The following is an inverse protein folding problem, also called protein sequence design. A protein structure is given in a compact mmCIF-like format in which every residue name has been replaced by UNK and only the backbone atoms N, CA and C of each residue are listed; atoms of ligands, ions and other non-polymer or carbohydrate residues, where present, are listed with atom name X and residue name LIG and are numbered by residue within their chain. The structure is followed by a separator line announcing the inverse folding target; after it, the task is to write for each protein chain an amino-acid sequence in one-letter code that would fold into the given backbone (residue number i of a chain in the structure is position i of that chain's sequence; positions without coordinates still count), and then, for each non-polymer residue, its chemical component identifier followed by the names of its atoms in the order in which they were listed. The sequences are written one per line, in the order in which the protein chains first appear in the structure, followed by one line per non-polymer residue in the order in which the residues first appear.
data_IF_054913741471
#
_entry.id   IF_054913741471
#
_cell.length_a   1.000
_cell.length_b   1.000
_cell.length_c   1.000
_cell.angle_alpha   90.00
_cell.angle_beta   90.00
_cell.angle_gamma   90.00
#
_symmetry.space_group_name_H-M   'P 1'
#
loop_
_entity.id
_entity.type
_entity.pdbx_description
1 polymer ?
#
# COMPACT_ATOMS: atom_id res chain seq x y z
N UNK A 1 -9.47 -9.95 36.17
CA UNK A 1 -9.79 -8.70 36.13
C UNK A 1 -9.94 -7.91 34.43
N UNK A 2 -11.04 -8.29 34.01
CA UNK A 2 -11.43 -8.08 32.80
C UNK A 2 -12.71 -6.82 32.42
N UNK A 3 -13.24 -5.79 32.93
CA UNK A 3 -14.33 -4.95 32.60
C UNK A 3 -13.75 -3.42 31.74
N UNK A 4 -12.37 -3.42 31.39
CA UNK A 4 -12.46 -2.45 30.65
C UNK A 4 -11.85 -2.46 29.00
N UNK A 5 -12.30 -3.20 28.43
CA UNK A 5 -12.56 -3.63 26.78
C UNK A 5 -13.50 -3.45 26.50
N UNK A 6 -15.09 -3.57 26.83
CA UNK A 6 -16.42 -3.30 26.41
C UNK A 6 -16.48 -2.41 25.87
N UNK A 7 -15.87 -1.11 26.19
CA UNK A 7 -16.30 0.68 25.84
C UNK A 7 -15.65 0.76 24.61
N UNK A 8 -14.93 0.01 23.95
CA UNK A 8 -13.70 0.75 23.68
C UNK A 8 -14.45 -0.51 22.10
N UNK A 9 -14.58 -1.65 21.85
CA UNK A 9 -14.81 -2.06 20.74
C UNK A 9 -16.50 -1.68 20.72
N UNK A 10 -17.47 -1.04 21.86
CA UNK A 10 -18.81 -0.85 21.08
C UNK A 10 -18.51 0.36 19.83
N UNK A 11 -17.45 1.82 20.20
CA UNK A 11 -17.32 2.54 19.59
C UNK A 11 -16.76 2.49 18.37
N UNK A 12 -15.79 1.68 18.17
CA UNK A 12 -15.49 0.81 16.93
C UNK A 12 -16.86 0.85 15.64
N UNK A 13 -17.69 -0.52 16.52
CA UNK A 13 -18.34 -0.91 15.38
C UNK A 13 -19.31 -0.21 14.85
N UNK A 14 -19.85 0.69 15.79
CA UNK A 14 -20.86 1.55 14.93
C UNK A 14 -19.96 2.97 14.31
N UNK A 15 -18.71 3.32 14.09
CA UNK A 15 -17.85 3.41 12.90
C UNK A 15 -17.75 3.07 11.76
N UNK A 16 -17.69 1.49 11.91
CA UNK A 16 -17.95 1.00 10.95
C UNK A 16 -19.40 0.94 10.07
N UNK A 17 -19.98 0.51 10.99
CA UNK A 17 -21.35 0.60 10.42
C UNK A 17 -21.84 2.00 9.69
N UNK A 18 -21.41 2.91 10.44
CA UNK A 18 -21.50 4.43 9.37
C UNK A 18 -21.30 4.46 8.64
N UNK A 19 -19.64 4.12 8.34
CA UNK A 19 -19.00 3.98 6.89
C UNK A 19 -19.83 3.33 5.88
N UNK A 20 -20.27 2.34 6.40
CA UNK A 20 -20.98 1.38 5.73
C UNK A 20 -22.01 1.48 4.89
N UNK A 21 -22.97 2.74 5.52
CA UNK A 21 -23.84 3.63 4.76
C UNK A 21 -23.42 4.70 3.51
N UNK A 22 -22.26 5.02 3.72
CA UNK A 22 -21.93 5.78 2.70
C UNK A 22 -21.45 5.26 1.36
N UNK A 23 -22.65 4.90 0.31
CA UNK A 23 -22.47 4.81 -0.92
C UNK A 23 -21.68 5.59 -1.98
N UNK A 24 -20.61 4.63 -2.26
CA UNK A 24 -19.86 5.51 -3.74
C UNK A 24 -20.53 5.66 -3.90
N UNK A 25 -20.00 7.08 -4.66
CA UNK A 25 -20.37 7.77 -6.06
C UNK A 25 -20.24 6.74 -7.15
N UNK A 26 -21.15 6.42 -7.85
CA UNK A 26 -21.01 5.45 -8.93
C UNK A 26 -20.45 6.37 -10.07
N UNK A 27 -18.90 6.90 -10.08
CA UNK A 27 -17.92 6.77 -11.02
C UNK A 27 -17.21 6.27 -11.17
N UNK A 28 -17.20 5.92 -12.76
CA UNK A 28 -16.29 4.89 -13.48
C UNK A 28 -15.12 5.69 -14.42
N UNK A 29 -14.13 5.17 -14.70
CA UNK A 29 -13.22 6.51 -15.51
C UNK A 29 -13.87 5.86 -17.20
N UNK A 30 -14.57 6.39 -17.71
CA UNK A 30 -14.91 6.57 -19.02
C UNK A 30 -14.67 7.70 -19.79
N UNK A 31 -14.98 7.30 -21.39
CA UNK A 31 -14.25 8.14 -22.14
C UNK A 31 -15.54 8.97 -22.51
N UNK A 32 -16.00 10.33 -22.41
CA UNK A 32 -16.80 11.04 -22.87
C UNK A 32 -17.17 10.99 -24.44
N UNK A 33 -18.34 10.73 -24.61
CA UNK A 33 -18.95 10.55 -25.92
C UNK A 33 -18.87 11.15 -26.78
N UNK A 34 -18.11 10.25 -27.75
CA UNK A 34 -17.20 11.47 -28.91
C UNK A 34 -16.39 11.84 -29.33
N UNK A 35 -15.36 11.72 -27.63
CA UNK A 35 -14.09 12.50 -27.82
C UNK A 35 -13.33 11.35 -26.94
N UNK A 36 -11.56 11.74 -27.03
CA UNK A 36 -11.06 10.78 -26.62
C UNK A 36 -10.14 11.35 -25.06
N UNK A 37 -11.55 12.38 -24.34
CA UNK A 37 -11.13 12.53 -22.83
C UNK A 37 -12.09 11.83 -22.15
N UNK A 38 -10.80 11.18 -21.28
CA UNK A 38 -11.78 10.38 -20.13
C UNK A 38 -12.33 11.27 -19.07
N UNK A 39 -13.21 11.29 -18.46
CA UNK A 39 -13.27 11.62 -17.37
C UNK A 39 -13.38 10.28 -15.91
N UNK A 40 -12.79 10.60 -15.43
CA UNK A 40 -12.15 10.10 -13.93
C UNK A 40 -12.77 9.79 -13.14
N UNK A 41 -12.31 8.61 -12.31
CA UNK A 41 -12.80 8.15 -11.53
C UNK A 41 -12.31 9.10 -10.02
N UNK A 42 -13.32 9.72 -9.69
CA UNK A 42 -13.00 10.65 -8.26
C UNK A 42 -12.79 9.74 -6.93
N UNK A 43 -13.26 8.44 -6.93
CA UNK A 43 -13.49 7.86 -5.48
C UNK A 43 -12.08 6.76 -5.63
N UNK A 44 -11.61 6.88 -6.95
CA UNK A 44 -10.51 5.62 -7.17
C UNK A 44 -8.54 6.42 -6.81
N UNK A 45 -9.04 7.47 -7.65
CA UNK A 45 -7.63 8.16 -8.16
C UNK A 45 -8.16 9.79 -8.02
N UNK A 46 -9.18 10.22 -6.92
CA UNK A 46 -9.42 11.57 -6.67
C UNK A 46 -8.19 12.32 -6.20
N UNK A 47 -8.44 13.64 -6.18
CA UNK A 47 -7.24 14.54 -5.27
C UNK A 47 -6.82 14.22 -3.66
N UNK A 48 -8.07 13.94 -3.28
CA UNK A 48 -7.85 13.77 -1.63
C UNK A 48 -7.56 12.53 -1.25
N UNK A 49 -7.79 11.39 -2.68
CA UNK A 49 -7.17 9.96 -2.34
C UNK A 49 -5.88 10.03 -2.24
N UNK A 50 -5.11 10.95 -3.67
CA UNK A 50 -4.01 10.59 -3.97
C UNK A 50 -3.25 11.21 -2.78
N UNK A 51 -3.54 12.53 -1.98
CA UNK A 51 -2.64 13.11 -1.29
C UNK A 51 -2.45 12.34 -0.19
N UNK A 52 -3.86 11.90 0.37
CA UNK A 52 -3.78 10.66 1.30
C UNK A 52 -2.45 9.73 1.43
N UNK A 53 -2.55 8.87 0.20
CA UNK A 53 -1.55 8.15 -0.25
C UNK A 53 0.28 8.82 -0.10
N UNK A 54 0.17 10.19 -0.86
CA UNK A 54 1.63 10.05 -0.97
C UNK A 54 2.22 11.24 0.59
N UNK A 55 1.15 11.65 1.49
CA UNK A 55 1.25 12.23 2.73
C UNK A 55 1.93 10.77 3.63
N UNK A 56 1.17 9.92 3.65
CA UNK A 56 1.22 8.37 4.19
C UNK A 56 2.36 7.70 3.52
N UNK A 57 2.94 8.18 2.25
CA UNK A 57 4.17 7.38 1.66
C UNK A 57 5.86 8.16 2.48
N UNK A 58 5.39 9.76 2.33
CA UNK A 58 6.03 10.63 3.02
C UNK A 58 6.43 9.90 4.61
N UNK A 59 5.21 10.01 5.69
CA UNK A 59 5.78 9.57 6.53
C UNK A 59 5.89 8.25 7.11
N UNK A 60 6.36 7.11 6.13
CA UNK A 60 7.08 6.21 6.02
C UNK A 60 8.20 6.30 5.62
N UNK A 61 8.50 7.57 5.04
CA UNK A 61 10.07 7.55 4.71
C UNK A 61 10.83 8.11 6.13
N UNK A 62 10.02 9.01 6.72
CA UNK A 62 10.96 9.71 8.27
C UNK A 62 10.71 8.34 8.62
N UNK A 63 9.40 8.18 9.14
CA UNK A 63 9.48 6.90 10.15
C UNK A 63 10.71 5.94 10.38
N UNK A 64 10.57 5.43 8.85
CA UNK A 64 11.73 4.43 8.25
C UNK A 64 13.36 5.49 8.62
N UNK A 65 13.50 6.32 8.77
CA UNK A 65 14.84 7.20 8.55
C UNK A 65 15.11 7.57 9.92
N UNK A 66 14.04 7.82 10.78
CA UNK A 66 14.42 7.38 12.44
C UNK A 66 14.35 6.41 12.75
N UNK A 67 13.88 5.52 12.36
CA UNK A 67 13.34 3.84 13.07
C UNK A 67 12.69 3.82 14.06
N UNK A 68 11.76 4.56 14.08
CA UNK A 68 10.59 4.76 14.96
C UNK A 68 9.80 3.43 14.49
N UNK A 69 9.59 2.75 15.05
CA UNK A 69 8.49 1.56 15.24
C UNK A 69 7.24 1.64 15.58
N UNK A 70 7.23 2.83 16.46
CA UNK A 70 5.46 3.28 16.48
C UNK A 70 4.92 4.04 15.15
N UNK A 71 5.73 4.88 15.16
CA UNK A 71 4.94 5.84 14.29
C UNK A 71 4.63 4.89 12.71
N UNK A 72 6.08 4.04 12.50
CA UNK A 72 5.54 3.13 11.10
C UNK A 72 4.48 1.93 11.36
N UNK A 73 3.80 1.82 12.62
CA UNK A 73 2.69 0.70 12.92
C UNK A 73 1.67 1.87 12.75
N UNK A 74 1.49 2.33 12.44
CA UNK A 74 0.45 3.88 12.59
C UNK A 74 -0.26 4.27 12.01
N UNK A 75 1.35 4.26 10.67
CA UNK A 75 1.19 4.60 9.13
C UNK A 75 0.24 3.53 8.41
N UNK A 76 0.85 2.20 9.02
CA UNK A 76 0.63 1.21 8.13
C UNK A 76 -1.23 0.73 8.32
N UNK A 77 -1.23 1.39 9.08
CA UNK A 77 -2.96 0.83 9.69
C UNK A 77 -4.10 1.77 9.02
N UNK A 78 -3.60 3.00 8.82
CA UNK A 78 -4.09 3.77 7.99
C UNK A 78 -4.20 4.03 6.29
N UNK A 79 -3.06 3.28 6.17
CA UNK A 79 -2.96 3.03 4.26
C UNK A 79 -3.37 1.27 4.34
N UNK A 80 -3.36 0.57 5.07
CA UNK A 80 -4.25 -0.80 4.85
C UNK A 80 -6.08 -0.51 4.68
N UNK A 81 -6.28 0.28 5.79
CA UNK A 81 -7.52 0.45 5.60
C UNK A 81 -8.53 1.72 4.18
N UNK A 82 -7.61 1.96 4.06
CA UNK A 82 -7.34 3.21 2.14
C UNK A 82 -7.61 2.15 1.38
N UNK A 83 -6.54 1.00 1.18
CA UNK A 83 -6.42 0.56 0.22
C UNK A 83 -7.04 -0.88 0.07
N UNK A 84 -7.57 -1.47 1.18
CA UNK A 84 -8.57 -2.48 1.38
C UNK A 84 -10.12 -1.59 0.80
N UNK A 85 -10.19 -0.62 1.30
CA UNK A 85 -11.64 0.52 0.89
C UNK A 85 -11.44 0.69 -0.81
N UNK A 86 -10.36 0.77 -1.53
CA UNK A 86 -10.07 1.12 -3.29
C UNK A 86 -10.00 -0.15 -3.43
N UNK A 87 -9.33 -1.13 -2.74
CA UNK A 87 -9.64 -2.68 -3.51
C UNK A 87 -11.15 -2.82 -3.75
N UNK A 88 -12.11 -2.75 -2.68
CA UNK A 88 -13.10 -3.16 -2.80
C UNK A 88 -13.89 -2.20 -4.24
N UNK A 89 -13.57 -1.20 -4.12
CA UNK A 89 -14.26 -0.59 -5.05
C UNK A 89 -13.84 -0.27 -6.74
N UNK A 90 -12.49 -0.78 -7.05
CA UNK A 90 -11.81 -1.06 -7.94
C UNK A 90 -12.24 -2.52 -8.54
N UNK A 91 -12.44 -3.56 -7.91
CA UNK A 91 -13.39 -5.21 -8.15
C UNK A 91 -14.47 -4.55 -8.22
N UNK A 92 -15.51 -3.98 -7.64
CA UNK A 92 -17.19 -3.41 -7.72
C UNK A 92 -17.49 -2.82 -9.06
N UNK A 93 -16.27 -2.31 -9.41
CA UNK A 93 -16.23 -1.06 -10.83
C UNK A 93 -15.78 -1.50 -11.83
N UNK A 94 -14.99 -2.69 -11.57
CA UNK A 94 -14.72 -3.42 -12.60
C UNK A 94 -15.95 -4.61 -12.94
N UNK A 95 -16.55 -5.34 -12.12
CA UNK A 95 -17.56 -6.19 -12.11
C UNK A 95 -18.79 -5.83 -12.87
N UNK A 96 -18.78 -4.57 -12.29
CA UNK A 96 -20.65 -3.84 -12.43
C UNK A 96 -20.81 -2.91 -13.83
N UNK A 97 -19.48 -2.47 -14.22
CA UNK A 97 -19.35 -1.62 -14.99
C UNK A 97 -18.95 -1.75 -16.64
N UNK A 98 -19.84 -2.40 -17.73
CA UNK A 98 -18.76 -2.95 -18.13
C UNK A 98 -18.55 -1.71 -19.04
N UNK A 99 -18.47 -0.23 -19.54
CA UNK A 99 -18.39 0.79 -19.67
C UNK A 99 -16.48 1.46 -18.85
N UNK A 100 -16.77 0.87 -17.45
CA UNK A 100 -15.66 1.13 -16.51
C UNK A 100 -13.75 0.57 -17.54
N UNK A 101 -13.32 1.80 -17.58
CA UNK A 101 -11.80 1.62 -18.14
C UNK A 101 -10.55 1.14 -17.31
N UNK A 102 -11.77 -0.33 -16.66
CA UNK A 102 -10.94 -1.36 -15.65
C UNK A 102 -9.20 -1.54 -15.38
N UNK A 103 -8.84 -1.66 -16.70
CA UNK A 103 -6.78 -1.91 -16.90
C UNK A 103 -6.48 -0.18 -16.51
N UNK A 104 -7.20 0.67 -17.05
CA UNK A 104 -6.31 2.04 -16.92
C UNK A 104 -6.07 2.74 -15.10
N UNK A 105 -7.81 2.47 -15.04
CA UNK A 105 -8.18 2.39 -13.30
C UNK A 105 -7.28 1.89 -12.48
N UNK A 106 -6.83 0.37 -12.67
CA UNK A 106 -5.64 -0.38 -12.35
C UNK A 106 -4.35 -0.26 -12.39
N UNK A 107 -4.01 0.51 -13.50
CA UNK A 107 -2.61 1.11 -13.71
C UNK A 107 -2.40 2.00 -12.61
N UNK A 108 -2.88 3.10 -12.52
CA UNK A 108 -3.21 4.22 -11.79
C UNK A 108 -2.99 3.71 -10.48
N UNK A 109 -3.49 3.02 -10.01
CA UNK A 109 -3.90 2.56 -8.27
C UNK A 109 -2.95 1.31 -8.42
N UNK A 110 -1.96 0.85 -8.69
CA UNK A 110 -0.62 0.07 -8.61
C UNK A 110 0.14 0.02 -7.87
N UNK A 111 0.64 1.56 -8.48
CA UNK A 111 1.49 1.88 -7.75
C UNK A 111 1.36 2.60 -6.47
N UNK A 112 0.27 2.99 -6.25
CA UNK A 112 -0.26 3.91 -4.99
C UNK A 112 -0.41 2.45 -4.10
N UNK A 113 -0.82 1.43 -4.07
CA UNK A 113 -1.20 0.45 -3.40
C UNK A 113 0.17 -0.39 -3.00
N UNK A 114 0.78 -0.72 -4.31
CA UNK A 114 2.14 -1.51 -4.29
C UNK A 114 3.29 -1.12 -3.47
N UNK A 115 3.70 0.29 -3.43
CA UNK A 115 4.77 0.73 -2.73
C UNK A 115 4.66 0.81 -1.16
N UNK A 116 3.75 0.85 -0.61
CA UNK A 116 3.63 0.97 1.06
C UNK A 116 3.57 -1.08 1.35
N UNK A 117 3.33 -1.60 0.21
CA UNK A 117 3.36 -2.79 0.91
C UNK A 117 4.98 -3.06 0.63
N UNK A 118 5.81 -2.89 0.02
CA UNK A 118 7.20 -2.44 -0.09
C UNK A 118 7.99 -1.98 1.02
N UNK A 119 6.93 -1.12 1.42
CA UNK A 119 7.61 -0.64 3.16
C UNK A 119 7.41 -1.29 4.10
N UNK A 120 6.51 -2.06 4.28
CA UNK A 120 5.76 -2.88 5.20
C UNK A 120 7.05 -4.77 5.62
N UNK A 121 7.12 -5.09 4.37
CA UNK A 121 8.30 -6.12 4.36
C UNK A 121 9.44 -5.94 4.69
N UNK A 122 9.95 -4.75 4.74
CA UNK A 122 11.64 -4.33 5.66
C UNK A 122 11.36 -3.76 6.84
N UNK A 123 10.13 -3.68 7.59
CA UNK A 123 10.17 -3.27 9.30
C UNK A 123 9.52 -4.00 10.09
N UNK A 124 9.26 -5.41 9.17
CA UNK A 124 8.13 -6.27 10.64
C UNK A 124 8.96 -7.24 11.04
N UNK A 125 8.76 -6.65 12.29
CA UNK A 125 8.97 -7.35 13.63
C UNK A 125 8.04 -8.02 14.25
N UNK A 126 7.80 -9.72 14.57
CA UNK A 126 7.03 -10.32 14.87
C UNK A 126 5.73 -9.80 15.92
N UNK A 127 6.25 -8.54 16.65
CA UNK A 127 5.50 -7.55 17.11
C UNK A 127 3.98 -7.39 16.31
N UNK A 128 4.01 -7.16 15.27
CA UNK A 128 3.22 -6.45 14.08
C UNK A 128 2.70 -7.67 12.94
N UNK A 129 2.65 -9.35 13.19
CA UNK A 129 2.52 -9.88 12.13
C UNK A 129 1.07 -9.67 12.10
N UNK A 130 0.06 -9.92 13.11
CA UNK A 130 -1.45 -9.22 12.64
C UNK A 130 -1.49 -8.05 11.51
N UNK A 131 -0.78 -6.74 11.74
CA UNK A 131 -1.06 -5.88 10.47
C UNK A 131 -0.12 -6.34 9.30
N UNK A 132 0.88 -6.70 9.04
CA UNK A 132 1.21 -7.25 8.40
C UNK A 132 0.89 -8.27 7.24
N UNK A 133 -0.25 -9.59 8.44
CA UNK A 133 -0.75 -10.21 7.23
C UNK A 133 -2.14 -9.56 6.99
N UNK A 134 -2.83 -8.76 7.44
CA UNK A 134 -4.04 -7.90 7.21
C UNK A 134 -3.21 -7.34 5.73
N UNK A 135 -1.86 -6.42 5.53
CA UNK A 135 -1.61 -5.89 4.35
C UNK A 135 -1.30 -7.17 3.34
N UNK A 136 -0.17 -8.23 3.40
CA UNK A 136 -0.16 -9.05 2.80
C UNK A 136 -1.36 -9.59 2.18
N UNK A 137 -2.63 -10.14 2.83
CA UNK A 137 -4.01 -9.88 2.06
C UNK A 137 -4.28 -9.34 1.12
N UNK A 138 -4.07 -7.82 1.50
CA UNK A 138 -4.72 -6.83 0.30
C UNK A 138 -4.02 -7.30 -1.01
N UNK A 139 -2.72 -7.09 -0.77
CA UNK A 139 -1.38 -7.39 -1.78
C UNK A 139 -1.60 -8.90 -2.66
N UNK A 140 -1.95 -9.68 -1.61
CA UNK A 140 -2.19 -11.00 -2.49
C UNK A 140 -3.33 -11.04 -3.35
N UNK A 141 -4.19 -10.39 -2.72
CA UNK A 141 -5.87 -10.51 -2.84
C UNK A 141 -5.54 -9.84 -4.73
N UNK A 142 -5.00 -8.58 -4.64
CA UNK A 142 -4.64 -7.64 -6.13
C UNK A 142 -3.41 -8.41 -6.95
N UNK A 143 -2.42 -9.40 -6.50
CA UNK A 143 -1.84 -9.93 -7.78
C UNK A 143 -2.07 -11.57 -7.89
N UNK A 144 -3.46 -12.01 -7.12
CA UNK A 144 -4.52 -12.91 -7.80
C UNK A 144 -5.16 -12.36 -8.95
N UNK A 145 -5.64 -11.23 -8.59
CA UNK A 145 -6.93 -10.62 -9.38
C UNK A 145 -6.11 -10.34 -10.98
N UNK A 146 -4.63 -10.08 -10.99
CA UNK A 146 -3.60 -9.32 -12.08
C UNK A 146 -4.03 -10.25 -13.41
N UNK A 147 -3.93 -11.75 -13.53
CA UNK A 147 -4.62 -12.46 -14.67
C UNK A 147 -5.64 -12.28 -15.20
N UNK A 148 -7.23 -12.07 -14.12
CA UNK A 148 -8.34 -11.73 -14.09
C UNK A 148 -8.01 -11.09 -15.29
N UNK A 149 -8.04 -9.74 -14.66
CA UNK A 149 -7.59 -7.96 -15.53
C UNK A 149 -7.04 -8.18 -16.69
N UNK A 150 -5.84 -8.81 -16.71
CA UNK A 150 -5.12 -8.54 -18.20
C UNK A 150 -5.75 -9.63 -19.18
N UNK A 151 -6.08 -10.79 -19.19
CA UNK A 151 -6.91 -11.82 -19.82
C UNK A 151 -8.17 -11.15 -20.25
N UNK A 152 -9.08 -10.78 -19.51
CA UNK A 152 -10.65 -10.87 -19.59
C UNK A 152 -11.28 -9.57 -19.99
N UNK A 153 -10.20 -8.29 -19.04
CA UNK A 153 -10.99 -7.23 -18.57
C UNK A 153 -9.89 -6.17 -19.55
N UNK A 154 -8.99 -6.67 -20.28
CA UNK A 154 -7.57 -6.11 -20.62
C UNK A 154 -8.39 -4.98 -21.53
N UNK A 155 -9.63 -4.66 -22.39
CA UNK A 155 -10.29 -4.00 -23.22
C UNK A 155 -11.60 -3.38 -23.04
N UNK A 156 -11.85 -3.69 -21.60
CA UNK A 156 -12.80 -2.87 -20.98
C UNK A 156 -13.21 -1.76 -21.26
N UNK A 157 -13.92 -0.86 -21.49
CA UNK A 157 -14.28 0.51 -21.52
C UNK A 157 -13.23 0.68 -22.94
N UNK A 158 -12.28 0.04 -23.30
CA UNK A 158 -11.48 0.56 -24.45
C UNK A 158 -12.10 1.39 -25.76
N UNK A 159 -11.75 2.45 -26.90
CA UNK A 159 -12.15 3.15 -27.71
C UNK A 159 -11.07 2.64 -28.80
N UNK A 160 -11.27 2.23 -29.48
CA UNK A 160 -10.36 1.93 -30.66
C UNK A 160 -9.86 3.26 -31.47
N UNK A 161 -10.26 4.39 -31.60
CA UNK A 161 -9.64 5.44 -32.14
C UNK A 161 -9.06 6.59 -31.43
N UNK A 162 -9.04 5.79 -29.49
CA UNK A 162 -8.34 6.86 -28.69
C UNK A 162 -7.08 5.72 -28.10
N UNK A 163 -5.76 6.47 -28.45
CA UNK A 163 -4.43 5.97 -27.82
C UNK A 163 -3.97 6.39 -26.35
N UNK A 164 -4.62 5.43 -25.57
CA UNK A 164 -4.04 5.81 -24.42
C UNK A 164 -3.00 5.29 -23.72
N UNK A 165 -1.94 6.37 -22.87
CA UNK A 165 -0.60 6.08 -22.76
C UNK A 165 -0.45 5.54 -20.88
N UNK A 166 0.44 4.69 -21.60
CA UNK A 166 0.67 4.32 -19.99
C UNK A 166 2.42 4.90 -19.83
N UNK A 167 2.92 5.43 -18.49
CA UNK A 167 3.45 5.95 -18.18
C UNK A 167 4.76 5.38 -17.10
N UNK A 168 5.63 5.15 -17.58
CA UNK A 168 7.21 4.68 -17.24
C UNK A 168 8.20 4.88 -17.80
N UNK A 169 8.60 6.23 -16.86
CA UNK A 169 9.59 7.07 -17.11
C UNK A 169 9.56 7.86 -18.97
N UNK A 170 8.90 7.07 -19.65
CA UNK A 170 8.11 7.66 -20.78
C UNK A 170 7.15 7.03 -21.26
N UNK A 171 6.13 7.90 -22.03
CA UNK A 171 4.41 7.55 -22.45
C UNK A 171 4.83 6.22 -23.64
N UNK A 172 4.64 5.09 -23.44
CA UNK A 172 4.37 3.89 -24.05
C UNK A 172 2.95 3.49 -24.59
N UNK A 173 2.37 3.30 -25.89
CA UNK A 173 0.64 2.83 -25.80
C UNK A 173 0.62 1.82 -24.93
N UNK A 174 -0.69 1.76 -24.15
CA UNK A 174 -1.24 1.06 -23.43
C UNK A 174 -1.43 -0.16 -23.93
N UNK A 175 -1.79 -0.04 -25.16
CA UNK A 175 -2.42 -1.02 -26.30
C UNK A 175 -1.20 -1.55 -27.39
N UNK A 176 0.68 -0.97 -26.73
CA UNK A 176 1.19 -1.75 -27.45
C UNK A 176 1.50 -3.54 -27.40
N UNK A 177 1.16 -4.40 -28.28
CA UNK A 177 1.34 -5.97 -28.43
C UNK A 177 2.47 -6.38 -27.75
N UNK A 178 3.75 -5.65 -27.12
CA UNK A 178 4.59 -5.98 -26.53
C UNK A 178 4.57 -5.75 -24.80
N UNK A 179 3.75 -4.89 -24.61
CA UNK A 179 3.37 -4.31 -23.12
C UNK A 179 2.62 -5.15 -22.94
N UNK A 180 1.40 -5.55 -23.55
CA UNK A 180 0.20 -6.04 -23.11
C UNK A 180 1.17 -7.73 -22.77
N UNK A 181 2.07 -8.35 -24.00
CA UNK A 181 2.37 -9.25 -23.98
C UNK A 181 2.64 -9.69 -22.65
N UNK A 182 4.20 -8.67 -22.25
CA UNK A 182 4.78 -8.71 -21.57
C UNK A 182 3.68 -8.31 -19.91
N UNK A 183 2.84 -7.78 -19.93
CA UNK A 183 1.53 -7.73 -18.35
C UNK A 183 1.11 -9.21 -18.73
N UNK A 184 0.75 -10.07 -19.54
CA UNK A 184 -0.06 -11.20 -19.18
C UNK A 184 0.66 -12.27 -18.51
N UNK A 185 2.41 -11.81 -19.41
CA UNK A 185 3.31 -13.01 -18.69
C UNK A 185 3.44 -12.69 -16.99
N UNK A 186 3.64 -11.29 -16.31
CA UNK A 186 3.97 -10.83 -15.60
C UNK A 186 2.67 -10.94 -14.52
N UNK A 187 1.65 -10.92 -15.19
CA UNK A 187 -0.12 -11.28 -13.86
C UNK A 187 0.53 -13.33 -13.84
N UNK A 188 0.58 -13.73 -14.48
CA UNK A 188 1.15 -15.33 -14.65
C UNK A 188 1.95 -15.25 -13.04
N UNK A 189 3.47 -14.39 -13.45
CA UNK A 189 4.63 -14.90 -12.03
C UNK A 189 4.05 -14.25 -10.88
N UNK A 190 3.23 -13.08 -10.78
CA UNK A 190 2.36 -12.12 -9.62
C UNK A 190 1.54 -13.11 -9.28
N UNK A 191 0.82 -13.85 -9.84
CA UNK A 191 -0.57 -14.59 -9.12
C UNK A 191 0.25 -15.99 -8.30
N UNK A 192 1.36 -16.75 -8.64
CA UNK A 192 1.71 -17.68 -7.85
C UNK A 192 3.26 -16.84 -7.07
N UNK A 193 3.40 -15.87 -7.11
CA UNK A 193 3.88 -15.51 -5.75
C UNK A 193 3.13 -15.18 -4.66
N UNK A 194 1.66 -14.01 -5.42
CA UNK A 194 0.48 -14.18 -4.77
C UNK A 194 -0.33 -15.17 -4.02
N UNK A 195 0.00 -16.20 -4.02
CA UNK A 195 -0.83 -17.55 -3.44
C UNK A 195 0.37 -17.77 -2.10
N UNK A 196 1.31 -17.84 -2.94
CA UNK A 196 2.45 -18.36 -1.77
C UNK A 196 2.13 -16.94 -0.34
N UNK A 197 2.58 -15.89 -0.72
CA UNK A 197 2.41 -14.54 0.18
C UNK A 197 0.98 -14.87 0.85
N UNK A 198 -0.08 -14.72 -0.26
CA UNK A 198 -1.20 -15.12 0.89
C UNK A 198 -1.27 -16.10 2.14
N UNK A 199 -0.49 -17.20 1.97
CA UNK A 199 -0.21 -18.08 3.09
C UNK A 199 0.15 -17.65 4.10
N UNK A 200 1.56 -16.54 3.96
CA UNK A 200 1.94 -16.52 4.71
C UNK A 200 1.15 -15.59 5.67
N UNK A 201 0.41 -14.65 4.91
CA UNK A 201 0.02 -13.34 5.19
C UNK A 201 -1.51 -13.83 6.29
N UNK A 202 -2.10 -15.04 5.78
CA UNK A 202 -2.69 -15.95 6.66
C UNK A 202 -2.17 -16.81 8.27
N UNK A 203 -1.16 -17.10 7.87
CA UNK A 203 -0.30 -17.39 9.04
C UNK A 203 0.00 -16.21 9.91
N UNK A 204 0.87 -14.60 9.16
CA UNK A 204 0.88 -13.47 10.28
C UNK A 204 -0.06 -13.53 10.56
N UNK A 205 -1.84 -13.02 10.52
CA UNK A 205 -3.00 -12.97 11.19
C UNK A 205 -3.19 -14.15 12.31
N UNK A 206 -2.73 -15.15 11.63
CA UNK A 206 -3.20 -16.47 13.05
C UNK A 206 -2.11 -16.31 14.33
N UNK A 207 -0.46 -16.07 13.69
CA UNK A 207 0.38 -15.66 14.94
C UNK A 207 -0.19 -14.78 15.83
N UNK A 208 -0.55 -13.01 14.90
CA UNK A 208 -0.78 -12.28 15.70
C UNK A 208 -2.29 -12.13 16.72
N UNK A 209 -3.09 -13.30 16.44
CA UNK A 209 -3.77 -13.68 17.64
C UNK A 209 -3.16 -14.19 18.73
N UNK A 210 -2.13 -14.98 18.61
CA UNK A 210 -0.97 -15.42 20.18
C UNK A 210 -1.13 -14.70 20.45
N UNK A 211 -0.90 -14.82 22.50
CA UNK A 211 -0.81 -14.03 23.52
C UNK A 211 0.78 -13.81 22.90
N UNK A 212 0.99 -12.13 23.64
CA UNK A 212 2.12 -11.32 23.21
C UNK A 212 3.78 -11.94 24.03
N UNK A 213 3.46 -13.16 24.87
CA UNK A 213 4.41 -13.35 26.23
C UNK A 213 5.07 -14.41 25.08
N UNK A 214 3.91 -15.62 24.00
CA UNK A 214 4.61 -16.70 23.94
C UNK A 214 5.05 -16.09 22.21
N UNK A 215 4.63 -15.25 21.72
CA UNK A 215 5.64 -14.65 21.16
C UNK A 215 6.92 -13.81 21.08
N UNK A 216 6.96 -13.38 22.32
CA UNK A 216 8.49 -12.54 22.90
C UNK A 216 9.57 -14.12 23.04
N UNK A 217 8.54 -15.13 23.58
CA UNK A 217 9.73 -16.44 23.89
C UNK A 217 9.86 -17.16 22.60
N UNK A 218 9.24 -16.90 21.20
CA UNK A 218 9.41 -17.46 19.89
C UNK A 218 10.92 -16.26 19.62
N UNK A 219 10.93 -15.36 20.04
CA UNK A 219 11.68 -14.48 19.51
C UNK A 219 12.84 -14.73 19.89
N UNK A 220 12.74 -15.16 21.12
CA UNK A 220 14.18 -15.02 22.05
C UNK A 220 14.32 -16.68 21.85
N UNK A 221 13.94 -17.69 21.47
CA UNK A 221 14.45 -18.75 21.43
C UNK A 221 15.06 -18.86 19.90
N UNK A 222 14.30 -17.94 19.06
CA UNK A 222 15.19 -17.59 17.56
C UNK A 222 16.14 -17.38 17.37
N UNK A 223 16.40 -15.78 17.87
CA UNK A 223 17.58 -15.01 18.01
C UNK A 223 18.82 -15.61 18.86
N UNK A 224 18.01 -16.91 19.87
CA UNK A 224 19.07 -18.12 20.77
C UNK A 224 19.48 -18.85 19.83
N UNK A 225 18.82 -19.43 18.99
CA UNK A 225 19.34 -20.86 18.06
C UNK A 225 19.88 -19.63 16.87
N UNK A 226 19.60 -18.62 16.35
CA UNK A 226 20.65 -18.15 15.42
C UNK A 226 21.76 -17.60 15.82
N UNK A 227 21.96 -17.43 17.06
CA UNK A 227 23.38 -17.52 17.86
C UNK A 227 24.09 -18.01 18.68
N UNK A 228 23.69 -19.25 18.38
CA UNK A 228 24.58 -20.61 18.37
C UNK A 228 24.77 -21.15 17.11
N UNK A 229 26.12 -20.43 16.56
CA UNK A 229 26.52 -21.23 15.98
C UNK A 229 27.83 -22.18 16.42
N UNK A 230 27.36 -23.50 16.25
CA UNK A 230 28.34 -24.59 17.11
C UNK A 230 29.39 -24.30 16.07
N UNK A 231 29.91 -23.19 15.84
CA UNK A 231 31.26 -22.91 14.97
C UNK A 231 32.23 -22.63 16.16
N UNK A 232 32.74 -23.18 16.92
CA UNK A 232 33.98 -22.77 17.73
C UNK A 232 35.04 -21.77 16.64
N UNK A 233 34.29 -20.71 16.28
CA UNK A 233 35.36 -20.20 16.03
C UNK A 233 36.31 -19.34 16.93
N UNK A 234 37.46 -20.18 16.93
CA UNK A 234 38.28 -19.81 18.02
C UNK A 234 38.88 -18.08 17.98
N UNK A 235 38.41 -17.22 18.88
CA UNK A 235 38.32 -15.59 18.71
C UNK A 235 36.88 -14.94 18.89
N UNK A 236 36.77 -14.75 19.84
CA UNK A 236 36.27 -13.86 20.41
C UNK A 236 36.34 -12.41 20.57
N UNK A 237 36.80 -11.91 19.27
CA UNK A 237 36.59 -10.53 19.07
C UNK A 237 35.43 -10.37 18.86
N UNK A 238 34.89 -9.83 20.39
CA UNK A 238 33.50 -9.13 20.54
C UNK A 238 33.11 -7.94 19.58
N UNK A 239 32.37 -8.28 18.58
CA UNK A 239 32.05 -6.88 17.63
C UNK A 239 31.84 -5.69 18.00
N UNK A 240 32.78 -4.62 18.86
CA UNK A 240 32.21 -3.51 19.48
C UNK A 240 31.13 -2.95 18.67
N UNK A 241 30.06 -2.74 20.03
CA UNK A 241 28.51 -2.24 19.69
C UNK A 241 29.14 -0.86 19.39
N UNK A 242 29.90 -0.48 19.43
CA UNK A 242 29.79 1.05 17.91
C UNK A 242 29.48 0.97 16.87
N UNK A 243 30.25 -0.48 16.11
CA UNK A 243 30.01 -0.99 14.87
C UNK A 243 28.57 -1.11 14.61
N UNK A 244 28.42 -1.67 16.00
CA UNK A 244 26.23 -2.16 15.47
C UNK A 244 25.80 -0.94 15.22
N UNK A 245 25.57 -0.04 15.90
CA UNK A 245 25.02 1.34 16.02
C UNK A 245 25.37 1.54 14.34
N UNK A 246 26.54 1.80 13.86
CA UNK A 246 26.67 2.51 12.69
C UNK A 246 26.23 1.75 11.80
N UNK A 247 26.40 0.41 11.16
CA UNK A 247 25.55 -0.63 10.62
C UNK A 247 24.25 -0.50 10.77
N UNK A 248 23.14 -0.34 11.92
CA UNK A 248 22.03 -0.06 12.14
C UNK A 248 21.31 1.45 11.54
N UNK A 249 22.28 2.31 11.51
CA UNK A 249 22.11 3.63 11.18
C UNK A 249 22.20 3.79 9.69
N UNK A 250 23.61 3.13 9.12
CA UNK A 250 23.45 2.70 7.50
C UNK A 250 22.20 2.43 6.69
N UNK A 251 21.79 1.18 7.23
CA UNK A 251 20.55 0.12 6.56
C UNK A 251 19.59 1.45 6.41
N UNK A 252 19.23 1.86 7.79
CA UNK A 252 18.03 3.11 8.12
C UNK A 252 17.90 3.85 6.68
N UNK A 253 19.33 4.44 6.59
CA UNK A 253 19.29 5.68 5.76
C UNK A 253 19.29 4.95 4.12
N UNK A 254 19.47 3.72 3.95
CA UNK A 254 19.75 3.45 1.99
C UNK A 254 17.85 2.77 2.32
N UNK A 255 17.46 2.02 3.39
CA UNK A 255 15.99 1.87 3.40
C UNK A 255 15.34 3.19 3.06
N UNK A 256 15.64 4.31 3.78
CA UNK A 256 15.03 5.51 3.72
C UNK A 256 15.02 6.14 2.34
N UNK A 257 16.43 5.77 1.65
CA UNK A 257 16.50 6.59 0.40
C UNK A 257 15.79 5.51 -0.59
N UNK A 258 15.81 4.17 -0.74
CA UNK A 258 15.21 3.70 -1.23
C UNK A 258 13.61 3.56 -1.67
N UNK A 259 13.32 4.01 -0.40
CA UNK A 259 11.35 4.41 0.06
C UNK A 259 11.12 5.43 -0.47
N UNK A 260 12.24 6.30 -0.32
CA UNK A 260 11.60 7.79 -1.41
C UNK A 260 12.38 7.93 -2.59
N UNK A 261 12.68 7.00 -3.09
CA UNK A 261 12.79 7.19 -4.43
C UNK A 261 11.89 6.38 -5.03
N UNK A 262 11.12 5.54 -4.54
CA UNK A 262 9.37 4.72 -4.67
C UNK A 262 8.54 5.59 -4.42
N UNK A 263 8.35 6.44 -3.93
CA UNK A 263 7.39 7.54 -3.44
C UNK A 263 7.49 8.30 -4.25
N UNK A 264 8.55 8.57 -4.97
CA UNK A 264 8.87 10.23 -6.31
C UNK A 264 8.20 9.40 -7.29
N UNK A 265 9.05 7.99 -7.52
CA UNK A 265 8.45 7.00 -8.81
C UNK A 265 7.07 7.02 -8.78
N UNK A 266 6.48 6.48 -7.24
CA UNK A 266 4.53 6.54 -7.26
C UNK A 266 4.01 7.37 -7.86
N UNK A 267 4.59 9.05 -7.24
CA UNK A 267 3.85 9.95 -7.71
C UNK A 267 3.88 10.37 -8.79
N UNK A 268 5.50 10.10 -9.51
CA UNK A 268 5.31 10.70 -11.04
C UNK A 268 4.95 9.77 -12.15
N UNK A 269 5.00 8.15 -11.77
CA UNK A 269 4.01 7.19 -12.61
C UNK A 269 2.58 8.32 -12.29
N UNK A 270 1.73 8.37 -11.82
CA UNK A 270 0.64 8.16 -11.22
C UNK A 270 0.14 9.86 -12.22
N UNK A 271 1.08 10.82 -11.33
CA UNK A 271 0.18 11.87 -11.93
C UNK A 271 0.50 12.25 -13.71
N UNK A 272 1.92 11.62 -13.87
CA UNK A 272 1.87 11.35 -15.33
C UNK A 272 0.73 10.69 -16.64
N UNK A 273 0.46 9.56 -16.02
CA UNK A 273 -0.63 8.61 -15.97
C UNK A 273 -1.73 9.64 -16.14
N UNK A 274 -2.53 10.27 -15.41
CA UNK A 274 -3.62 11.55 -15.55
C UNK A 274 -3.12 12.66 -16.13
N UNK A 275 -2.03 13.21 -16.34
CA UNK A 275 -1.65 14.09 -17.13
C UNK A 275 -1.75 13.92 -18.60
N UNK A 276 -1.17 12.37 -18.87
CA UNK A 276 -0.68 12.09 -20.35
C UNK A 276 -1.99 11.94 -21.24
N UNK A 277 -2.77 11.46 -21.02
CA UNK A 277 -4.42 10.47 -20.92
C UNK A 277 -5.54 12.08 -20.87
N UNK A 278 -5.40 13.32 -20.49
CA UNK A 278 -6.07 14.17 -20.50
C UNK A 278 -7.36 13.78 -19.65
N UNK A 279 -7.22 13.28 -18.72
CA UNK A 279 -8.19 12.82 -17.19
C UNK A 279 -8.51 14.16 -16.94
N UNK A 280 -10.02 14.20 -17.23
CA UNK A 280 -10.90 15.20 -16.63
C UNK A 280 -11.64 14.71 -15.12
N UNK A 281 -10.92 15.29 -14.23
CA UNK A 281 -11.26 14.99 -12.96
C UNK A 281 -11.97 16.29 -12.06
N UNK A 282 -13.05 17.60 -13.34
CA UNK A 282 -13.33 18.87 -12.73
C UNK A 282 -14.68 18.45 -12.22
N UNK A 283 -15.75 17.59 -12.17
CA UNK A 283 -16.38 16.90 -11.49
C UNK A 283 -16.39 16.64 -9.80
N UNK A 284 -15.11 15.99 -9.56
CA UNK A 284 -14.43 15.77 -8.47
C UNK A 284 -14.47 16.73 -7.20
N UNK A 285 -15.64 17.12 -6.53
CA UNK A 285 -15.65 18.28 -5.34
C UNK A 285 -14.99 17.58 -3.97
N UNK A 286 -13.54 17.76 -3.64
CA UNK A 286 -12.77 17.85 -2.61
C UNK A 286 -14.02 17.86 -1.51
N UNK A 287 -14.68 18.29 -1.29
CA UNK A 287 -15.74 18.29 -0.25
C UNK A 287 -16.27 16.97 -0.31
N UNK A 288 -16.64 16.00 -1.35
CA UNK A 288 -16.82 14.62 -1.23
C UNK A 288 -15.98 14.01 -0.31
N UNK A 289 -16.91 13.28 0.71
CA UNK A 289 -16.70 12.65 1.67
C UNK A 289 -15.73 11.03 1.03
N UNK A 290 -15.62 10.94 -0.40
CA UNK A 290 -14.66 10.02 -0.97
C UNK A 290 -13.40 10.88 -0.44
N UNK A 291 -13.54 11.88 -1.10
CA UNK A 291 -12.06 12.62 -0.91
C UNK A 291 -11.71 13.23 0.29
N UNK A 292 -12.43 13.94 1.10
CA UNK A 292 -11.76 14.12 2.43
C UNK A 292 -11.86 13.17 3.46
N UNK A 293 -12.37 12.04 3.40
CA UNK A 293 -12.10 11.07 4.81
C UNK A 293 -10.85 11.15 4.59
N UNK A 294 -9.93 10.22 3.46
CA UNK A 294 -9.09 9.66 3.08
C UNK A 294 -7.70 10.56 3.08
N UNK A 295 -8.28 11.86 2.57
CA UNK A 295 -7.03 13.42 2.52
C UNK A 295 -6.83 13.51 4.25
N UNK A 296 -7.80 13.38 5.38
CA UNK A 296 -7.95 13.62 6.54
C UNK A 296 -7.21 12.76 7.26
N UNK A 297 -7.03 11.60 6.88
CA UNK A 297 -6.45 10.32 7.22
C UNK A 297 -4.99 10.45 7.10
N UNK A 298 -5.35 10.71 6.24
CA UNK A 298 -3.49 10.62 5.59
C UNK A 298 -3.00 11.52 6.12
N UNK A 299 -3.31 13.37 6.44
CA UNK A 299 -2.79 14.25 7.08
C UNK A 299 -2.88 14.32 8.48
N UNK A 300 -3.49 13.69 9.47
CA UNK A 300 -3.17 13.23 10.29
C UNK A 300 -2.34 12.58 10.75
N UNK A 301 -1.84 11.49 10.23
CA UNK A 301 -0.81 9.90 9.41
C UNK A 301 0.02 10.65 9.80
N UNK A 302 0.29 11.64 8.53
CA UNK A 302 1.80 12.65 8.71
C UNK A 302 1.60 13.76 9.26
N UNK A 303 1.11 14.32 10.06
CA UNK A 303 1.07 15.51 11.62
C UNK A 303 1.74 14.24 12.67
N UNK A 304 1.27 13.33 13.11
CA UNK A 304 1.53 12.04 13.97
C UNK A 304 3.05 11.33 14.18
N UNK A 305 3.08 10.94 12.45
CA UNK A 305 4.56 10.45 12.72
C UNK A 305 5.34 11.54 12.82
N UNK A 306 5.49 12.89 12.46
CA UNK A 306 6.20 13.99 11.97
C UNK A 306 6.77 14.29 14.05
N UNK A 307 5.72 14.17 14.31
CA UNK A 307 5.52 15.07 15.95
C UNK A 307 6.36 14.09 16.82
N UNK A 308 6.04 12.50 16.42
CA UNK A 308 6.46 11.61 17.17
C UNK A 308 7.94 11.16 17.03
N UNK A 309 8.92 11.61 15.37
CA UNK A 309 9.90 11.38 15.65
C UNK A 309 10.21 12.53 15.62
N UNK A 310 9.97 13.70 15.72
CA UNK A 310 10.75 14.79 15.89
C UNK A 310 10.69 14.76 17.67
N UNK A 311 10.21 14.15 18.67
CA UNK A 311 10.18 13.88 20.02
C UNK A 311 11.01 13.05 20.21
N UNK A 312 10.99 11.90 19.37
CA UNK A 312 12.33 11.03 19.54
C UNK A 312 13.53 11.58 18.72
N UNK A 313 13.74 12.32 18.10
CA UNK A 313 15.14 13.24 17.80
C UNK A 313 15.36 13.83 18.70
N UNK A 314 14.86 14.92 19.98
CA UNK A 314 15.00 15.54 20.53
C UNK A 314 15.99 14.94 22.11
N UNK A 315 15.18 13.69 22.18
CA UNK A 315 15.68 12.84 23.09
C UNK A 315 17.05 12.16 22.95
N UNK A 316 17.52 11.80 21.86
CA UNK A 316 19.35 11.46 21.46
C UNK A 316 19.92 12.34 21.50
#
# INVERSE_FOLDING_TARGET
MMPALFPIFKRTVLGTYLLALVQPSIQATEYKSGSCVLTGNSDIYGIGLRLSYYLAAFSAVIAISTMNKASMKDCLKGVNIISFAILIILIKNTVEDDESYALFEWLVIFPMVLFPAILTVFLISYEHSLLCGCCGIIYSVYGLLQPWIYWTKLYQGAKPECKPKYFIYTYIDLYNTHLVKFFRAMSIITCFFSVFTFGLALWGVWLGRLPQTSLREMDEQSRASILRPDIEIGGEEGLDPTQLTGVKSAVGLVAGFGTLFSVCTMIATSEKMLKGNDVDLSSAEFTGTSQLVPFLVGLFTFVSTVGSCWRKWRES
#
